data_IF_506608597189
#
_entry.id   IF_506608597189
#
_cell.length_a   1.000
_cell.length_b   1.000
_cell.length_c   1.000
_cell.angle_alpha   90.00
_cell.angle_beta   90.00
_cell.angle_gamma   90.00
#
_symmetry.space_group_name_H-M   'P 1'
#
loop_
_entity.id
_entity.type
_entity.pdbx_description
1 polymer ?
#
# COMPACT_ATOMS: atom_id res chain seq x y z
N UNK A 1 -3.02 -16.33 8.06
CA UNK A 1 -4.13 -16.67 8.85
C UNK A 1 -4.24 -16.11 9.89
N UNK A 2 -3.69 -16.10 10.69
CA UNK A 2 -3.72 -14.92 12.15
C UNK A 2 -4.85 -13.55 11.57
N UNK A 3 -4.31 -12.64 10.90
CA UNK A 3 -4.76 -11.40 11.11
C UNK A 3 -6.63 -11.68 10.06
N UNK A 4 -6.61 -13.11 8.88
CA UNK A 4 -8.23 -12.89 8.57
C UNK A 4 -9.12 -13.53 10.16
N UNK A 5 -8.02 -14.35 11.10
CA UNK A 5 -9.09 -14.51 12.08
C UNK A 5 -9.72 -13.21 12.67
N UNK A 6 -8.40 -12.57 13.22
CA UNK A 6 -8.85 -11.27 13.94
C UNK A 6 -9.74 -10.19 13.45
N UNK A 7 -9.73 -10.21 12.18
CA UNK A 7 -10.64 -9.51 11.27
C UNK A 7 -12.19 -10.08 11.58
N UNK A 8 -12.27 -11.73 11.10
CA UNK A 8 -13.54 -12.53 11.33
C UNK A 8 -13.94 -12.20 12.98
N UNK A 9 -13.32 -12.32 13.62
CA UNK A 9 -13.67 -12.15 15.05
C UNK A 9 -14.36 -10.36 15.09
N UNK A 10 -13.81 -9.63 15.19
CA UNK A 10 -14.64 -8.24 15.08
C UNK A 10 -15.76 -8.34 14.32
N UNK A 11 -15.77 -8.73 13.33
CA UNK A 11 -17.29 -8.43 12.22
C UNK A 11 -17.64 -9.57 13.55
N UNK A 12 -17.91 -10.44 13.59
CA UNK A 12 -18.82 -11.26 14.59
C UNK A 12 -18.92 -10.77 16.00
N UNK A 13 -17.77 -10.21 16.29
CA UNK A 13 -18.01 -9.10 17.64
C UNK A 13 -19.46 -8.15 17.26
N UNK A 14 -18.66 -7.42 16.77
CA UNK A 14 -19.70 -6.31 15.66
C UNK A 14 -21.27 -6.51 15.92
N UNK A 15 -21.60 -7.73 14.94
CA UNK A 15 -22.97 -8.15 15.17
C UNK A 15 -23.43 -8.98 16.31
N UNK A 16 -22.87 -9.32 17.07
CA UNK A 16 -23.65 -9.82 18.22
C UNK A 16 -23.63 -8.42 19.04
N UNK A 17 -22.73 -7.87 19.22
CA UNK A 17 -22.97 -6.60 20.17
C UNK A 17 -24.25 -5.90 19.07
N UNK A 18 -24.59 -5.72 18.58
CA UNK A 18 -25.69 -4.76 17.46
C UNK A 18 -26.89 -5.55 17.79
N UNK A 19 -26.65 -6.89 17.86
CA UNK A 19 -28.11 -7.93 18.10
C UNK A 19 -28.35 -7.65 19.67
N UNK A 20 -27.64 -7.84 20.45
CA UNK A 20 -27.82 -7.50 21.75
C UNK A 20 -28.35 -6.43 21.99
N UNK A 21 -27.85 -5.40 21.34
CA UNK A 21 -28.70 -3.92 21.93
C UNK A 21 -30.06 -4.16 21.44
N UNK A 22 -29.97 -4.59 19.82
CA UNK A 22 -31.18 -4.70 19.75
C UNK A 22 -32.16 -5.43 19.89
N UNK A 23 -32.64 -6.60 20.73
CA UNK A 23 -33.19 -7.14 21.25
C UNK A 23 -32.95 -6.86 22.32
N UNK A 24 -32.61 -6.84 23.65
CA UNK A 24 -32.66 -6.65 25.14
C UNK A 24 -32.72 -4.95 25.04
N UNK A 25 -31.80 -3.98 24.43
CA UNK A 25 -32.19 -2.53 24.94
C UNK A 25 -33.40 -1.90 23.66
N UNK A 26 -34.11 -2.79 23.26
CA UNK A 26 -34.91 -1.94 22.40
C UNK A 26 -34.28 -1.29 21.30
N UNK A 27 -32.91 -1.23 21.11
CA UNK A 27 -32.42 -0.06 20.50
C UNK A 27 -32.38 -0.64 18.50
N UNK A 28 -33.26 -0.48 17.89
CA UNK A 28 -33.52 -1.31 16.62
C UNK A 28 -32.80 -0.12 15.70
N UNK A 29 -32.68 1.02 15.67
CA UNK A 29 -32.02 1.88 15.41
C UNK A 29 -30.03 1.33 14.74
N UNK A 30 -29.72 0.89 15.72
CA UNK A 30 -28.76 0.27 15.97
C UNK A 30 -28.15 -0.55 14.37
N UNK A 31 -29.02 -1.71 14.29
CA UNK A 31 -28.68 -2.83 12.87
C UNK A 31 -28.91 -1.70 11.86
N UNK A 32 -29.59 -0.82 11.55
CA UNK A 32 -30.27 0.26 10.51
C UNK A 32 -28.63 1.15 10.22
N UNK A 33 -28.59 1.62 11.57
CA UNK A 33 -27.12 2.22 11.08
C UNK A 33 -25.87 1.71 10.83
N UNK A 34 -25.89 0.33 11.29
CA UNK A 34 -24.56 -0.71 10.98
C UNK A 34 -24.77 -0.61 9.35
N UNK A 35 -25.91 -1.14 8.72
CA UNK A 35 -26.27 -1.39 7.42
C UNK A 35 -25.78 -0.32 6.50
N UNK A 36 -27.17 0.87 6.61
CA UNK A 36 -27.61 1.87 5.79
C UNK A 36 -26.22 3.00 6.36
N UNK A 37 -26.15 3.47 7.51
CA UNK A 37 -25.37 4.26 8.34
C UNK A 37 -26.43 5.15 8.92
N UNK A 38 -25.51 5.94 9.86
CA UNK A 38 -26.41 7.59 10.43
C UNK A 38 -25.63 8.78 10.12
N UNK A 39 -26.63 9.40 9.25
CA UNK A 39 -26.70 10.67 8.40
C UNK A 39 -26.24 11.54 10.00
N UNK A 40 -25.61 12.70 8.96
CA UNK A 40 -24.92 13.90 10.63
C UNK A 40 -26.07 14.70 10.43
N UNK A 41 -26.22 14.98 11.86
CA UNK A 41 -27.15 15.94 12.96
C UNK A 41 -26.67 17.01 13.46
N UNK A 42 -27.33 18.47 13.30
CA UNK A 42 -26.51 19.65 13.58
C UNK A 42 -25.75 19.07 15.21
N UNK A 43 -26.82 18.43 15.74
CA UNK A 43 -26.67 18.21 17.17
C UNK A 43 -25.33 16.89 17.64
N UNK A 44 -25.23 16.54 16.42
CA UNK A 44 -24.09 15.29 16.31
C UNK A 44 -23.01 15.20 14.79
N UNK A 45 -22.78 15.73 14.83
CA UNK A 45 -21.90 15.66 13.55
C UNK A 45 -20.81 14.29 13.15
N UNK A 46 -21.13 13.44 14.14
CA UNK A 46 -20.25 11.99 13.72
C UNK A 46 -21.37 11.42 12.97
N UNK A 47 -21.15 11.66 11.21
CA UNK A 47 -21.32 11.19 10.21
C UNK A 47 -20.81 9.26 10.56
N UNK A 48 -21.71 8.30 11.01
CA UNK A 48 -21.29 6.75 10.89
C UNK A 48 -21.64 6.29 9.38
N UNK A 49 -21.11 5.96 8.55
CA UNK A 49 -21.18 5.16 7.52
C UNK A 49 -21.41 3.46 7.25
N UNK A 50 -22.61 3.19 7.03
CA UNK A 50 -22.86 1.86 7.24
C UNK A 50 -22.38 1.02 5.96
N UNK A 51 -22.18 -0.40 6.24
CA UNK A 51 -21.76 -1.53 4.87
C UNK A 51 -22.30 -0.39 3.49
N UNK A 52 -23.41 -0.20 3.28
CA UNK A 52 -23.96 0.13 1.89
C UNK A 52 -23.09 1.01 1.72
N UNK A 53 -23.50 2.26 2.70
CA UNK A 53 -22.28 3.47 2.36
C UNK A 53 -20.93 3.36 2.44
N UNK A 54 -20.36 2.53 2.53
CA UNK A 54 -18.81 2.56 3.13
C UNK A 54 -18.53 1.46 1.54
N UNK A 55 -19.20 0.97 0.54
CA UNK A 55 -19.18 0.00 -0.13
C UNK A 55 -19.43 1.06 -1.51
N UNK A 56 -20.32 2.12 -1.50
CA UNK A 56 -20.53 3.19 -2.30
C UNK A 56 -19.13 4.29 -2.54
N UNK A 57 -18.48 4.88 -1.45
CA UNK A 57 -17.70 5.60 -1.43
C UNK A 57 -16.53 4.78 -1.69
N UNK A 58 -16.15 3.43 -1.20
CA UNK A 58 -15.31 2.33 -2.52
C UNK A 58 -15.01 2.72 -3.19
N UNK A 59 -16.09 2.89 -3.98
CA UNK A 59 -16.61 1.91 -5.71
C UNK A 59 -16.14 3.92 -5.79
N UNK A 60 -16.66 5.09 -5.45
CA UNK A 60 -16.34 6.74 -5.65
C UNK A 60 -14.53 6.60 -6.08
N UNK A 61 -13.79 6.14 -4.62
CA UNK A 61 -12.80 6.37 -4.85
C UNK A 61 -12.00 5.35 -5.55
N UNK A 62 -12.35 4.48 -6.20
CA UNK A 62 -11.47 3.57 -6.95
C UNK A 62 -12.01 4.83 -8.54
N UNK A 63 -12.82 4.82 -8.59
CA UNK A 63 -13.60 5.89 -10.08
C UNK A 63 -12.02 6.88 -10.12
N UNK A 64 -12.53 7.92 -8.71
CA UNK A 64 -11.79 8.89 -8.92
C UNK A 64 -10.01 8.86 -8.92
N UNK A 65 -9.41 7.51 -8.46
CA UNK A 65 -8.23 7.33 -8.27
C UNK A 65 -7.78 6.72 -9.59
N UNK A 66 -8.46 6.44 -10.37
CA UNK A 66 -8.40 5.78 -11.66
C UNK A 66 -7.56 6.98 -13.00
N UNK A 67 -8.11 7.69 -12.75
CA UNK A 67 -8.00 8.95 -13.58
C UNK A 67 -6.30 9.19 -12.91
N UNK A 68 -6.26 10.20 -11.57
CA UNK A 68 -4.76 10.05 -10.93
C UNK A 68 -3.80 9.32 -11.31
N UNK A 69 -4.40 8.00 -10.94
CA UNK A 69 -3.42 6.68 -11.07
C UNK A 69 -2.75 6.71 -12.87
N UNK A 70 -3.58 6.74 -13.42
CA UNK A 70 -3.43 6.84 -14.75
C UNK A 70 -2.56 7.75 -15.56
N UNK A 71 -2.79 8.89 -14.87
CA UNK A 71 -2.12 9.89 -15.34
C UNK A 71 -0.64 10.12 -14.59
N UNK A 72 -0.31 9.45 -13.43
CA UNK A 72 0.72 9.19 -12.75
C UNK A 72 1.50 8.08 -13.67
N UNK A 73 0.77 6.80 -13.67
CA UNK A 73 1.23 5.89 -13.93
C UNK A 73 2.31 6.37 -15.88
N UNK A 74 1.39 6.81 -16.58
CA UNK A 74 1.57 7.61 -17.81
C UNK A 74 3.14 7.93 -18.03
N UNK A 75 3.10 9.15 -16.73
CA UNK A 75 4.21 10.39 -16.95
C UNK A 75 5.14 9.26 -16.21
N UNK A 76 5.16 8.37 -15.32
CA UNK A 76 6.33 7.74 -15.06
C UNK A 76 6.97 6.60 -16.13
N UNK A 77 5.79 5.86 -17.39
CA UNK A 77 6.31 5.49 -17.88
C UNK A 77 7.28 6.33 -19.19
N UNK A 78 6.76 7.41 -19.25
CA UNK A 78 7.57 8.36 -20.04
C UNK A 78 8.80 8.07 -19.29
N UNK A 79 9.36 8.36 -17.90
CA UNK A 79 10.45 8.68 -17.03
C UNK A 79 11.51 6.98 -17.40
N UNK A 80 10.56 6.49 -17.15
CA UNK A 80 11.33 4.88 -17.56
C UNK A 80 11.93 4.83 -19.01
N UNK A 81 10.85 4.78 -19.80
CA UNK A 81 11.27 5.31 -21.22
C UNK A 81 12.62 5.90 -21.39
N UNK A 82 12.13 7.15 -20.91
CA UNK A 82 13.50 7.96 -20.89
C UNK A 82 15.05 7.93 -20.19
N UNK A 83 15.42 6.53 -19.61
CA UNK A 83 16.01 6.07 -18.61
C UNK A 83 16.32 6.51 -17.20
N UNK A 84 15.02 6.83 -16.43
CA UNK A 84 15.16 7.10 -15.30
C UNK A 84 15.66 6.10 -14.39
N UNK A 85 15.08 5.63 -14.63
CA UNK A 85 14.99 3.90 -13.78
C UNK A 85 16.46 3.83 -13.56
N UNK A 86 17.16 3.51 -14.91
CA UNK A 86 18.73 2.91 -14.97
C UNK A 86 19.49 4.13 -14.51
N UNK A 87 19.18 5.62 -14.44
CA UNK A 87 19.88 6.15 -13.41
C UNK A 87 19.88 6.21 -12.39
N UNK A 88 18.57 6.00 -12.18
CA UNK A 88 18.19 5.80 -10.38
C UNK A 88 18.93 4.63 -9.88
N UNK A 89 18.67 3.86 -10.70
CA UNK A 89 20.19 1.97 -10.58
C UNK A 89 20.99 2.07 -10.43
N UNK A 90 21.58 3.48 -10.77
CA UNK A 90 23.09 3.10 -11.02
C UNK A 90 23.58 3.94 -9.39
N UNK A 91 22.61 5.21 -8.86
CA UNK A 91 22.57 5.30 -7.87
C UNK A 91 22.36 4.32 -6.28
N UNK A 92 21.74 4.05 -6.75
CA UNK A 92 21.65 2.66 -5.81
C UNK A 92 22.12 1.58 -5.67
N UNK A 93 22.69 0.78 -6.82
CA UNK A 93 23.69 -0.40 -7.27
C UNK A 93 24.58 -0.30 -6.03
N UNK A 94 25.59 0.22 -6.04
CA UNK A 94 26.27 0.39 -4.78
C UNK A 94 25.95 0.07 -3.44
N UNK A 95 24.83 0.53 -2.89
CA UNK A 95 23.97 0.61 -1.34
C UNK A 95 23.60 -1.27 -1.84
N UNK A 96 23.09 -1.59 -2.99
CA UNK A 96 22.15 -3.08 -2.57
C UNK A 96 23.59 -3.89 -2.62
N UNK A 97 25.06 -3.89 -3.58
CA UNK A 97 25.97 -4.48 -3.39
C UNK A 97 26.46 -4.46 -1.69
N UNK A 98 26.40 -3.74 -1.05
CA UNK A 98 26.63 -3.95 0.58
C UNK A 98 25.76 -4.59 1.06
N UNK A 99 24.77 -4.07 1.31
CA UNK A 99 23.53 -4.69 1.83
C UNK A 99 23.00 -6.43 1.46
N UNK A 100 23.18 -6.94 0.53
CA UNK A 100 23.39 -7.95 -0.25
C UNK A 100 24.57 -8.77 -0.72
N UNK A 101 25.38 -9.06 0.52
CA UNK A 101 26.88 -9.68 -0.23
C UNK A 101 26.73 -10.98 -0.43
N UNK A 102 25.60 -12.02 0.06
CA UNK A 102 25.24 -13.06 -0.20
C UNK A 102 25.12 -13.21 -1.41
N UNK A 103 24.54 -12.44 -2.43
CA UNK A 103 24.16 -12.92 -3.93
C UNK A 103 25.51 -12.27 -4.91
N UNK A 104 25.84 -13.35 -5.58
CA UNK A 104 26.73 -13.39 -6.66
C UNK A 104 26.51 -12.14 -7.71
N UNK A 105 27.83 -11.67 -7.88
CA UNK A 105 27.81 -10.53 -9.02
C UNK A 105 27.43 -10.96 -10.16
N UNK A 106 26.97 -10.06 -10.63
CA UNK A 106 26.57 -10.56 -12.20
C UNK A 106 25.31 -10.93 -11.81
N UNK A 107 24.28 -11.88 -10.66
CA UNK A 107 23.20 -12.74 -10.94
C UNK A 107 21.74 -11.36 -10.92
N UNK A 108 21.31 -12.00 -11.94
CA UNK A 108 19.73 -11.17 -12.13
C UNK A 108 18.91 -10.63 -11.11
N UNK A 109 19.19 -11.55 -10.21
CA UNK A 109 18.16 -10.89 -8.91
C UNK A 109 18.19 -9.50 -8.41
N UNK A 110 19.78 -9.40 -8.67
CA UNK A 110 20.75 -7.72 -7.81
C UNK A 110 20.04 -6.47 -9.07
N UNK A 111 19.55 -6.89 -10.21
CA UNK A 111 18.89 -5.95 -11.67
C UNK A 111 17.50 -6.18 -10.95
N UNK A 112 16.89 -6.92 -10.81
CA UNK A 112 15.43 -6.95 -10.49
C UNK A 112 14.97 -5.84 -9.34
N UNK A 113 16.19 -6.54 -8.01
CA UNK A 113 16.15 -6.20 -6.69
C UNK A 113 16.00 -3.99 -6.94
N UNK A 114 16.66 -3.74 -7.43
CA UNK A 114 17.26 -2.40 -7.42
C UNK A 114 16.14 -1.88 -8.79
N UNK A 115 15.80 -2.62 -9.51
CA UNK A 115 14.48 -1.95 -10.02
C UNK A 115 13.12 -2.24 -9.59
N UNK A 116 12.95 -2.97 -8.77
CA UNK A 116 11.96 -2.80 -8.02
C UNK A 116 12.01 -1.58 -6.91
N UNK A 117 13.10 -1.55 -6.24
CA UNK A 117 13.43 -0.57 -5.13
C UNK A 117 13.45 0.79 -5.77
N UNK A 118 13.79 1.41 -7.06
CA UNK A 118 14.02 2.49 -7.78
C UNK A 118 12.90 2.38 -8.33
N UNK A 119 11.51 1.64 -8.55
CA UNK A 119 10.06 2.03 -8.42
C UNK A 119 9.58 2.51 -7.60
N UNK A 120 9.64 1.74 -6.44
CA UNK A 120 8.92 1.98 -5.11
C UNK A 120 9.79 3.62 -4.93
N UNK A 121 10.75 3.87 -4.94
CA UNK A 121 11.36 4.95 -4.63
C UNK A 121 10.54 6.49 -5.31
N UNK A 122 9.89 5.89 -6.42
CA UNK A 122 9.42 7.10 -7.22
C UNK A 122 7.79 7.36 -7.27
N UNK A 123 7.88 6.23 -6.34
CA UNK A 123 6.33 6.12 -5.60
C UNK A 123 4.90 4.94 -7.08
N UNK A 124 6.00 4.03 -7.54
CA UNK A 124 5.62 3.45 -8.58
C UNK A 124 5.23 1.84 -8.37
N UNK A 125 4.10 2.00 -6.97
CA UNK A 125 3.63 0.65 -6.52
C UNK A 125 3.23 -0.27 -7.35
N UNK A 126 2.70 -0.16 -8.38
CA UNK A 126 2.30 -1.23 -9.83
C UNK A 126 3.20 -1.26 -10.67
N UNK A 127 4.57 -0.58 -11.13
CA UNK A 127 5.35 -1.09 -12.02
C UNK A 127 6.22 -1.97 -11.30
N UNK A 128 6.16 -1.12 -9.61
CA UNK A 128 7.44 -2.19 -8.83
C UNK A 128 7.10 -3.77 -8.77
N UNK A 129 5.62 -3.95 -8.57
CA UNK A 129 5.15 -5.42 -8.13
C UNK A 129 5.71 -6.25 -9.31
N UNK A 130 5.81 -6.46 -10.58
CA UNK A 130 6.29 -7.44 -11.35
C UNK A 130 8.00 -7.32 -11.18
N UNK A 131 8.64 -6.33 -10.98
CA UNK A 131 9.94 -6.41 -10.97
C UNK A 131 10.05 -7.08 -9.10
N UNK A 132 9.79 -6.77 -8.11
CA UNK A 132 9.42 -7.36 -6.87
C UNK A 132 9.47 -9.11 -7.35
N UNK A 133 8.24 -9.14 -8.11
CA UNK A 133 7.73 -10.71 -8.01
C UNK A 133 9.00 -11.68 -8.79
N UNK A 134 9.81 -11.30 -9.76
CA UNK A 134 11.39 -11.66 -10.48
C UNK A 134 12.32 -11.69 -9.66
N UNK A 135 12.25 -10.93 -9.08
CA UNK A 135 13.18 -10.46 -7.42
C UNK A 135 13.12 -11.68 -6.73
N UNK A 136 12.13 -11.88 -6.68
CA UNK A 136 12.09 -13.06 -5.57
C UNK A 136 12.20 -14.37 -6.26
N UNK A 137 11.48 -14.06 -7.34
CA UNK A 137 11.94 -15.74 -8.40
C UNK A 137 13.48 -16.37 -8.11
N UNK A 138 14.07 -15.18 -8.74
CA UNK A 138 15.25 -15.20 -9.23
C UNK A 138 16.39 -15.32 -7.79
N UNK A 139 15.53 -14.81 -6.27
CA UNK A 139 16.39 -15.11 -4.92
C UNK A 139 15.97 -16.42 -4.73
N UNK A 140 14.61 -17.00 -4.99
CA UNK A 140 14.71 -18.31 -4.57
C UNK A 140 15.66 -19.45 -5.41
N UNK A 141 15.68 -19.12 -6.73
CA UNK A 141 17.16 -20.21 -7.16
C UNK A 141 18.11 -20.15 -6.70
N UNK A 142 18.76 -19.13 -6.02
CA UNK A 142 19.73 -19.17 -5.20
C UNK A 142 19.90 -19.65 -3.98
N UNK A 143 18.92 -20.12 -3.74
CA UNK A 143 18.13 -20.37 -2.17
C UNK A 143 18.26 -22.31 -2.48
N UNK A 144 19.09 -22.39 -1.59
CA UNK A 144 19.26 -24.01 -1.04
C UNK A 144 18.15 -24.94 -0.31
N UNK A 145 17.17 -24.29 0.42
CA UNK A 145 16.21 -24.82 1.20
C UNK A 145 15.03 -23.84 0.43
N UNK A 146 13.83 -24.63 -0.21
CA UNK A 146 12.96 -23.83 -1.26
C UNK A 146 11.67 -23.75 0.22
N UNK A 147 12.37 -24.36 1.74
CA UNK A 147 11.02 -24.42 2.54
C UNK A 147 11.42 -22.96 3.40
N UNK A 148 12.68 -22.72 3.94
CA UNK A 148 13.07 -21.51 4.54
C UNK A 148 13.43 -20.42 3.42
N UNK A 149 13.05 -19.16 4.02
CA UNK A 149 14.04 -18.23 3.12
C UNK A 149 14.95 -17.80 3.79
N UNK A 150 15.61 -17.57 2.85
CA UNK A 150 17.31 -16.70 2.75
C UNK A 150 17.25 -15.62 3.62
N UNK A 151 18.42 -15.24 4.19
CA UNK A 151 18.34 -13.70 4.68
C UNK A 151 18.43 -12.53 3.77
N UNK A 152 18.61 -13.04 2.53
CA UNK A 152 18.33 -12.03 1.21
C UNK A 152 17.04 -11.88 0.72
N UNK A 153 16.38 -13.08 0.82
CA UNK A 153 14.80 -12.95 0.84
C UNK A 153 13.87 -12.01 1.92
N UNK A 154 14.23 -12.30 3.14
CA UNK A 154 13.84 -11.52 4.28
C UNK A 154 14.35 -9.89 4.50
N UNK A 155 15.35 -9.55 4.02
CA UNK A 155 15.81 -8.60 3.59
C UNK A 155 15.49 -7.41 2.68
N UNK A 156 14.83 -8.26 1.79
CA UNK A 156 14.11 -7.83 0.43
C UNK A 156 12.96 -7.28 1.00
N UNK A 157 12.01 -8.42 1.80
CA UNK A 157 10.59 -8.26 2.13
C UNK A 157 10.72 -7.32 3.48
N UNK A 158 11.74 -6.66 3.87
CA UNK A 158 11.67 -5.84 5.09
C UNK A 158 12.07 -3.89 4.70
N UNK A 159 12.74 -4.71 3.28
CA UNK A 159 12.97 -3.23 2.79
C UNK A 159 11.81 -2.87 1.81
N UNK A 160 11.34 -3.62 1.17
CA UNK A 160 9.77 -3.23 0.79
C UNK A 160 9.04 -3.23 1.44
N UNK A 161 8.65 -3.73 3.30
CA UNK A 161 7.31 -3.44 3.61
C UNK A 161 8.01 -2.27 4.37
N UNK A 162 8.93 -1.22 4.44
CA UNK A 162 9.76 -0.47 4.98
C UNK A 162 8.85 0.76 4.00
N UNK A 163 8.58 0.58 2.94
CA UNK A 163 7.67 1.48 2.59
C UNK A 163 8.39 2.94 1.82
N UNK A 164 9.78 2.74 1.56
CA UNK A 164 10.53 3.87 1.17
C UNK A 164 10.25 4.51 -0.31
N UNK A 165 9.49 5.77 0.16
CA UNK A 165 8.84 6.60 -1.25
C UNK A 165 9.11 7.94 -1.16
N UNK A 166 9.96 8.16 -2.18
CA UNK A 166 10.85 10.00 -2.21
C UNK A 166 9.23 10.84 -2.53
N UNK A 167 8.42 10.21 -3.25
CA UNK A 167 7.27 10.55 -3.67
C UNK A 167 6.13 9.74 -3.59
N UNK A 168 5.24 9.92 -2.51
CA UNK A 168 3.77 9.52 -1.95
C UNK A 168 3.02 9.70 -3.17
N UNK A 169 2.90 9.64 -4.11
CA UNK A 169 1.94 9.42 -4.90
C UNK A 169 0.16 8.65 -4.57
N UNK A 170 0.31 7.91 -4.39
CA UNK A 170 -0.48 6.93 -3.88
C UNK A 170 -1.26 7.55 -2.88
N UNK A 171 -0.81 8.13 -1.66
CA UNK A 171 -0.85 8.89 -0.88
C UNK A 171 -1.50 10.04 -0.81
N UNK A 172 -0.98 11.10 -1.85
CA UNK A 172 -1.24 12.36 -2.59
C UNK A 172 -2.55 12.14 -3.08
N UNK A 173 -2.91 11.18 -4.16
CA UNK A 173 -3.86 10.66 -5.13
C UNK A 173 -5.07 10.64 -3.92
N UNK A 174 -5.13 9.88 -2.97
CA UNK A 174 -6.11 9.79 -2.11
C UNK A 174 -6.54 11.18 -1.34
N UNK A 175 -5.49 11.82 -0.88
CA UNK A 175 -6.22 13.13 -0.30
C UNK A 175 -6.54 13.52 -1.16
N UNK A 176 -6.05 14.39 -2.47
CA UNK A 176 -7.13 14.77 -3.90
C UNK A 176 -8.33 14.21 -4.22
N UNK A 177 -8.56 13.16 -3.81
CA UNK A 177 -10.09 12.41 -4.11
C UNK A 177 -10.57 12.87 -2.65
N UNK A 178 -10.10 12.81 -1.78
CA UNK A 178 -10.98 13.39 -0.55
C UNK A 178 -11.11 14.83 -0.73
N UNK A 179 -10.80 15.44 -0.92
CA UNK A 179 -10.72 16.88 -1.16
C UNK A 179 -9.87 17.57 0.12
N UNK A 180 -8.95 17.09 -0.25
CA UNK A 180 -8.52 18.06 0.82
C UNK A 180 -7.75 19.35 0.40
N UNK A 181 -7.55 20.33 1.09
CA UNK A 181 -7.35 21.78 0.94
C UNK A 181 -6.00 21.77 0.13
N UNK A 182 -5.00 20.88 0.61
CA UNK A 182 -4.01 20.89 0.22
C UNK A 182 -3.03 19.32 -0.25
N UNK A 183 -3.19 18.80 -1.25
CA UNK A 183 -2.55 17.09 -1.10
C UNK A 183 -1.40 17.44 -0.78
N UNK A 184 -1.07 17.89 -1.12
CA UNK A 184 0.96 18.06 -1.64
C UNK A 184 1.56 18.12 -0.19
N UNK A 185 0.78 18.70 0.99
CA UNK A 185 1.39 19.12 1.44
C UNK A 185 2.48 18.27 3.18
N UNK A 186 2.05 16.95 2.35
CA UNK A 186 2.14 15.73 3.38
C UNK A 186 3.67 15.80 2.79
N UNK A 187 3.84 15.65 1.44
CA UNK A 187 5.00 15.91 0.75
C UNK A 187 6.56 15.20 1.65
N UNK A 188 6.32 16.25 2.09
CA UNK A 188 7.76 17.02 2.93
C UNK A 188 7.99 16.07 4.31
N UNK A 189 6.56 16.01 5.43
CA UNK A 189 6.97 14.71 5.98
C UNK A 189 6.81 13.08 5.95
N UNK A 190 6.23 12.75 4.60
CA UNK A 190 6.40 11.72 4.39
C UNK A 190 7.79 11.28 3.82
N UNK A 191 8.80 12.50 3.71
CA UNK A 191 9.42 12.41 3.09
C UNK A 191 10.77 12.38 3.97
N UNK A 192 10.78 13.14 5.28
CA UNK A 192 11.43 13.03 6.53
C UNK A 192 11.10 11.34 7.39
N UNK A 193 10.18 10.81 7.71
CA UNK A 193 9.96 9.70 8.14
C UNK A 193 9.93 8.71 7.19
N UNK A 194 9.99 9.13 5.54
CA UNK A 194 10.94 7.81 5.09
C UNK A 194 12.35 7.59 5.28
N UNK A 195 13.06 8.97 5.73
CA UNK A 195 14.38 8.78 6.18
C UNK A 195 15.47 8.49 7.50
N UNK A 196 14.01 8.51 8.71
CA UNK A 196 13.92 8.08 9.94
C UNK A 196 13.72 6.78 10.24
#
# INVERSE_FOLDING_TARGET
MALSRIWSAFIIVAILVAGFKCFFLGQSEIFSWMVIGKASDPNNPLKLDGLVETCWVAVEICLKLIGILSLFIGFMSIAERAGGIRLLSKIVAPFFSKLFPEIPKGHPSMGHMIMNFSANLLGLDNAATPFGLKAMQSLQELNPSKEVATNAQIMFLCLHAAGLNLIPVSVIAVRAAQNASNPTDIFIPCMIVTFV
#
